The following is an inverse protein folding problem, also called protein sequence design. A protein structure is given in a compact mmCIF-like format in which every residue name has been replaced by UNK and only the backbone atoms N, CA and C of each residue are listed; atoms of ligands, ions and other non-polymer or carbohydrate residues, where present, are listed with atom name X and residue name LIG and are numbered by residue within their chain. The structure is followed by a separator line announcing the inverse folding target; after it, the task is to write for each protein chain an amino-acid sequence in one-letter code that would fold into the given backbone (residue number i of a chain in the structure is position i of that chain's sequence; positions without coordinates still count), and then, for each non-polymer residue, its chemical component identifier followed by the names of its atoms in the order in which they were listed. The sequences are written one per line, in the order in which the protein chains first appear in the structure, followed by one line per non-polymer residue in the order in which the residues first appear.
data_IF_054842373177
#
_entry.id   IF_054842373177
#
_cell.length_a   1.000
_cell.length_b   1.000
_cell.length_c   1.000
_cell.angle_alpha   90.00
_cell.angle_beta   90.00
_cell.angle_gamma   90.00
#
_symmetry.space_group_name_H-M   'P 1'
#
loop_
_entity.id
_entity.type
_entity.pdbx_description
1 polymer ?
#
# COMPACT_ATOMS: atom_id res chain seq x y z
N UNK A 1 6.49 -7.96 -20.73
CA UNK A 1 6.43 -8.46 -19.37
C UNK A 1 7.75 -9.83 -19.19
N UNK A 2 6.29 -10.78 -18.98
CA UNK A 2 6.50 -12.23 -18.90
C UNK A 2 7.59 -12.50 -20.07
N UNK A 3 7.81 -12.59 -20.82
CA UNK A 3 8.22 -12.60 -22.35
C UNK A 3 9.90 -12.35 -21.88
N UNK A 4 9.76 -11.38 -21.36
CA UNK A 4 11.27 -10.62 -20.87
C UNK A 4 12.08 -10.57 -20.08
N UNK A 5 11.22 -11.17 -18.94
CA UNK A 5 11.98 -12.11 -17.88
C UNK A 5 12.07 -13.58 -17.96
N UNK A 6 11.55 -14.41 -19.10
CA UNK A 6 11.51 -15.66 -18.96
C UNK A 6 13.10 -15.70 -20.00
N UNK A 7 13.26 -14.65 -21.28
CA UNK A 7 14.23 -14.33 -21.91
C UNK A 7 15.62 -14.21 -20.86
N UNK A 8 15.43 -13.70 -20.17
CA UNK A 8 16.42 -12.83 -19.05
C UNK A 8 17.13 -13.92 -18.21
N UNK A 9 15.98 -14.88 -17.85
CA UNK A 9 16.68 -16.08 -17.20
C UNK A 9 16.73 -17.04 -17.80
N UNK A 10 16.70 -17.55 -19.36
CA UNK A 10 17.22 -18.45 -20.28
C UNK A 10 18.63 -18.11 -20.73
N UNK A 11 18.78 -16.93 -20.78
CA UNK A 11 19.63 -16.10 -21.25
C UNK A 11 20.71 -16.04 -20.71
N UNK A 12 20.54 -16.40 -19.06
CA UNK A 12 21.43 -16.54 -17.94
C UNK A 12 21.44 -17.97 -17.48
N UNK A 13 21.33 -19.06 -18.16
CA UNK A 13 21.13 -20.50 -17.92
C UNK A 13 20.16 -20.74 -17.53
N UNK A 14 19.42 -20.01 -17.03
CA UNK A 14 18.31 -21.55 -16.12
C UNK A 14 17.46 -22.25 -16.44
N UNK A 15 17.24 -23.43 -16.22
CA UNK A 15 16.49 -24.32 -16.98
C UNK A 15 15.29 -23.72 -17.15
N UNK A 16 14.12 -24.18 -17.99
CA UNK A 16 12.62 -24.40 -18.03
C UNK A 16 11.84 -23.98 -16.79
N UNK A 17 12.29 -25.70 -16.39
CA UNK A 17 12.13 -26.07 -14.64
C UNK A 17 12.23 -24.98 -13.77
N UNK A 18 13.34 -24.27 -13.55
CA UNK A 18 13.23 -23.21 -12.69
C UNK A 18 12.60 -22.27 -12.89
N UNK A 19 12.80 -21.41 -14.38
CA UNK A 19 11.85 -20.57 -14.91
C UNK A 19 10.78 -20.37 -14.36
N UNK A 20 9.71 -21.85 -14.29
CA UNK A 20 8.65 -22.03 -14.01
C UNK A 20 8.86 -21.89 -12.59
N UNK A 21 9.58 -22.31 -11.48
CA UNK A 21 9.21 -22.35 -9.99
C UNK A 21 9.12 -20.99 -9.57
N UNK A 22 10.46 -20.02 -10.24
CA UNK A 22 10.31 -18.50 -10.02
C UNK A 22 9.00 -17.98 -10.59
N UNK A 23 8.73 -18.23 -11.73
CA UNK A 23 7.21 -17.41 -12.37
C UNK A 23 6.00 -17.40 -10.59
N UNK A 24 6.02 -18.88 -10.14
CA UNK A 24 5.18 -19.23 -9.16
C UNK A 24 5.51 -18.02 -8.13
N UNK A 25 6.70 -18.12 -7.38
CA UNK A 25 7.17 -17.73 -6.58
C UNK A 25 7.20 -16.13 -6.54
N UNK A 26 6.90 -15.58 -7.57
CA UNK A 26 6.63 -13.96 -8.24
C UNK A 26 5.06 -14.04 -8.02
N UNK A 27 4.00 -14.86 -8.73
CA UNK A 27 2.97 -14.46 -8.15
C UNK A 27 2.51 -14.49 -6.94
N UNK A 28 3.21 -15.34 -5.58
CA UNK A 28 2.90 -15.15 -4.27
C UNK A 28 3.61 -13.25 -4.36
N UNK A 29 4.68 -13.21 -4.34
CA UNK A 29 5.29 -11.93 -4.10
C UNK A 29 4.34 -10.52 -4.63
N UNK A 30 3.83 -10.86 -5.80
CA UNK A 30 3.08 -9.45 -6.41
C UNK A 30 1.97 -9.62 -5.46
N UNK A 31 0.87 -10.95 -5.50
CA UNK A 31 -0.19 -10.96 -5.11
C UNK A 31 -0.76 -11.16 -3.65
N UNK A 32 0.33 -11.69 -2.67
CA UNK A 32 -0.05 -12.17 -1.12
C UNK A 32 -0.02 -10.55 -0.32
N UNK A 33 0.69 -9.71 -0.72
CA UNK A 33 0.44 -8.37 -0.39
C UNK A 33 -0.66 -6.87 -1.12
N UNK A 34 -0.08 -6.56 -1.87
CA UNK A 34 -0.87 -5.91 -3.17
C UNK A 34 -3.07 -6.30 -3.07
N UNK A 35 -3.31 -7.28 -3.08
CA UNK A 35 -5.03 -7.67 -2.46
C UNK A 35 -5.03 -7.33 -1.60
N UNK A 36 -4.40 -8.02 -0.21
CA UNK A 36 -5.06 -7.64 1.21
C UNK A 36 -4.88 -5.93 1.61
N UNK A 37 -3.90 -5.25 0.80
CA UNK A 37 -3.80 -4.10 0.81
C UNK A 37 -4.64 -3.13 0.00
N UNK A 38 -5.06 -3.48 -0.99
CA UNK A 38 -6.53 -2.86 -1.64
C UNK A 38 -7.54 -3.00 -0.85
N UNK A 39 -7.68 -4.04 -0.33
CA UNK A 39 -8.86 -4.70 0.96
C UNK A 39 -8.54 -2.97 2.11
N UNK A 40 -7.47 -3.07 2.92
CA UNK A 40 -7.49 -2.29 3.83
C UNK A 40 -7.67 -0.60 3.54
N UNK A 41 -7.04 -0.33 2.62
CA UNK A 41 -7.15 1.01 2.22
C UNK A 41 -8.75 0.99 2.03
N UNK A 42 -9.01 0.61 0.75
CA UNK A 42 -10.79 0.72 0.85
C UNK A 42 -11.46 0.94 1.64
N UNK A 43 -11.58 -0.06 2.65
CA UNK A 43 -11.73 -0.36 3.72
C UNK A 43 -11.67 0.45 5.20
N UNK A 44 -10.20 1.28 5.43
CA UNK A 44 -10.14 2.54 5.94
C UNK A 44 -10.48 3.64 5.65
N UNK A 45 -10.70 4.24 4.11
CA UNK A 45 -11.07 5.54 3.89
C UNK A 45 -12.24 5.16 3.83
N UNK A 46 -13.55 4.08 3.18
CA UNK A 46 -14.84 4.41 3.26
C UNK A 46 -15.63 3.99 4.52
N UNK A 47 -14.67 3.38 5.89
CA UNK A 47 -15.22 3.67 6.68
C UNK A 47 -14.96 4.85 7.61
N UNK A 48 -14.66 6.19 7.31
CA UNK A 48 -13.84 7.26 7.51
C UNK A 48 -14.90 7.86 6.69
N UNK A 49 -16.15 8.65 7.01
CA UNK A 49 -16.89 9.58 6.45
C UNK A 49 -16.05 11.14 5.68
N UNK A 50 -15.61 11.25 6.86
CA UNK A 50 -14.55 12.57 6.81
C UNK A 50 -13.87 13.16 5.77
N UNK A 51 -12.66 11.43 5.93
CA UNK A 51 -11.83 11.29 4.95
C UNK A 51 -11.88 11.23 4.11
N UNK A 52 -13.14 10.77 3.38
CA UNK A 52 -13.43 9.99 2.34
C UNK A 52 -14.29 11.24 1.49
N UNK A 53 -14.80 12.01 2.33
CA UNK A 53 -15.24 13.13 1.83
C UNK A 53 -14.08 13.85 1.17
N UNK A 54 -13.14 14.39 2.31
CA UNK A 54 -12.26 15.14 1.70
C UNK A 54 -11.50 14.79 0.65
N UNK A 55 -11.22 12.85 0.58
CA UNK A 55 -10.28 12.90 -0.80
C UNK A 55 -11.20 12.94 -2.04
N UNK A 56 -12.35 12.69 -1.84
CA UNK A 56 -13.59 13.00 -3.04
C UNK A 56 -13.28 14.52 -3.22
N UNK A 57 -13.57 15.70 -2.73
CA UNK A 57 -13.05 16.69 -3.04
C UNK A 57 -12.11 17.38 -3.91
N UNK A 58 -10.71 16.58 -3.01
CA UNK A 58 -9.04 17.36 -3.70
C UNK A 58 -9.31 16.90 -4.81
N UNK A 59 -9.64 14.90 -5.36
CA UNK A 59 -9.17 14.52 -6.61
C UNK A 59 -10.05 15.12 -7.33
N UNK A 60 -11.26 15.37 -7.41
CA UNK A 60 -11.91 15.89 -7.93
C UNK A 60 -11.47 17.42 -8.62
N UNK A 61 -11.04 17.71 -7.76
CA UNK A 61 -10.80 19.57 -8.12
C UNK A 61 -9.31 19.58 -8.40
N UNK A 62 -8.33 18.76 -8.63
CA UNK A 62 -6.95 18.79 -8.89
C UNK A 62 -6.14 17.83 -10.25
N UNK A 63 -7.51 16.60 -10.11
CA UNK A 63 -6.79 15.64 -10.89
C UNK A 63 -8.26 15.39 -12.05
N UNK A 64 -9.45 15.75 -11.65
CA UNK A 64 -10.61 15.28 -13.20
C UNK A 64 -10.58 16.71 -13.43
N UNK A 65 -10.99 16.03 -15.09
CA UNK A 65 -11.26 17.17 -16.09
C UNK A 65 -12.52 16.83 -16.77
N UNK A 66 -13.48 17.77 -17.29
CA UNK A 66 -14.55 17.29 -17.86
C UNK A 66 -14.37 17.74 -19.59
N UNK A 67 -14.62 16.82 -20.87
CA UNK A 67 -14.52 17.77 -21.98
C UNK A 67 -15.92 17.96 -22.38
N UNK A 68 -15.38 18.41 -24.16
CA UNK A 68 -16.93 19.35 -24.62
C UNK A 68 -18.24 18.39 -24.59
N UNK A 69 -17.80 17.02 -24.66
CA UNK A 69 -18.74 15.57 -24.96
C UNK A 69 -18.84 14.93 -23.63
N UNK A 70 -18.89 15.74 -22.80
CA UNK A 70 -18.96 14.95 -21.25
C UNK A 70 -18.49 14.32 -20.91
N UNK A 71 -17.54 13.92 -21.50
CA UNK A 71 -16.57 12.36 -20.99
C UNK A 71 -15.66 13.38 -19.66
N UNK A 72 -15.48 12.24 -18.31
CA UNK A 72 -15.41 12.57 -17.21
C UNK A 72 -13.69 12.05 -17.38
N UNK A 73 -12.58 12.83 -17.83
CA UNK A 73 -11.31 12.41 -17.85
C UNK A 73 -10.29 12.70 -16.38
N UNK A 74 -9.87 11.40 -15.74
CA UNK A 74 -9.04 11.48 -14.57
C UNK A 74 -7.41 11.08 -15.05
N UNK A 75 -6.65 12.11 -14.52
CA UNK A 75 -5.48 11.86 -14.91
C UNK A 75 -4.44 11.00 -13.55
N UNK A 76 -4.47 9.67 -13.66
CA UNK A 76 -3.83 8.93 -12.09
C UNK A 76 -2.39 9.81 -11.93
N UNK A 77 -1.72 10.14 -12.72
CA UNK A 77 -0.57 10.62 -12.74
C UNK A 77 -0.82 11.61 -11.77
N UNK A 78 -1.64 12.58 -12.59
CA UNK A 78 -1.95 14.01 -11.33
C UNK A 78 -2.70 13.92 -10.15
N UNK A 79 -3.00 12.48 -10.08
CA UNK A 79 -3.99 12.20 -8.70
C UNK A 79 -2.34 11.66 -7.74
N UNK A 80 -1.84 11.00 -7.97
CA UNK A 80 -0.17 11.06 -7.23
C UNK A 80 0.39 12.17 -6.48
N UNK A 81 0.45 13.42 -8.16
CA UNK A 81 0.98 14.42 -7.47
C UNK A 81 0.91 15.06 -6.67
N UNK A 82 -0.68 15.04 -6.53
CA UNK A 82 -1.17 16.16 -6.34
C UNK A 82 -2.89 16.02 -5.43
N UNK A 83 -2.53 14.74 -4.51
CA UNK A 83 -3.53 14.25 -3.39
C UNK A 83 -2.90 13.64 -2.63
N UNK A 84 -2.08 14.36 -2.29
CA UNK A 84 -1.32 13.64 -0.69
C UNK A 84 -1.67 13.35 0.15
N UNK A 85 -2.78 13.63 0.19
CA UNK A 85 -4.03 12.75 1.64
C UNK A 85 -4.04 11.18 1.02
N UNK A 86 -3.94 11.20 -0.34
CA UNK A 86 -4.33 9.49 -0.89
C UNK A 86 -3.08 8.71 0.12
N UNK A 87 -2.24 9.41 -0.94
CA UNK A 87 -1.00 8.65 -0.60
C UNK A 87 -0.57 8.48 1.12
N UNK A 88 -1.08 9.94 1.49
CA UNK A 88 -0.88 9.48 3.05
C UNK A 88 -1.49 8.23 3.89
N UNK A 89 -3.08 7.88 3.31
CA UNK A 89 -3.94 7.36 3.79
C UNK A 89 -3.52 5.61 3.54
N UNK A 90 -2.72 6.10 2.36
CA UNK A 90 -1.97 4.56 2.04
C UNK A 90 -0.97 4.26 3.06
N UNK A 91 -0.01 5.00 3.34
CA UNK A 91 0.79 5.14 4.13
C UNK A 91 0.55 4.66 5.42
N UNK A 92 -0.63 5.44 5.66
CA UNK A 92 -0.98 4.81 7.78
C UNK A 92 -1.83 3.57 7.46
N UNK A 93 -2.33 3.37 5.93
CA UNK A 93 -3.19 1.99 6.16
C UNK A 93 -2.31 0.65 6.50
N UNK A 94 -1.08 0.59 5.64
CA UNK A 94 0.28 -0.27 5.42
C UNK A 94 0.37 0.20 7.21
N UNK A 95 0.89 1.09 7.57
CA UNK A 95 1.58 1.39 9.21
C UNK A 95 0.52 0.73 9.63
N UNK A 96 -0.46 0.84 10.45
CA UNK A 96 -1.38 0.33 11.46
C UNK A 96 -1.93 -0.82 11.10
N UNK A 97 -1.89 -1.35 9.69
CA UNK A 97 -1.86 -3.18 9.19
C UNK A 97 -1.11 -4.27 9.22
N UNK A 98 0.09 -3.44 9.05
CA UNK A 98 1.19 -4.25 9.07
C UNK A 98 1.61 -5.43 9.98
N UNK A 99 1.89 -6.88 10.07
CA UNK A 99 1.75 -7.48 10.90
C UNK A 99 3.51 -7.90 10.40
N UNK A 100 3.93 -6.88 9.58
CA UNK A 100 5.81 -7.17 9.27
C UNK A 100 6.76 -7.50 10.45
N UNK A 101 7.64 -7.68 9.77
CA UNK A 101 8.97 -8.22 10.80
C UNK A 101 10.17 -8.34 10.19
N UNK A 102 11.19 -7.63 9.88
CA UNK A 102 12.47 -8.03 8.88
C UNK A 102 13.37 -8.50 9.72
N UNK A 103 14.28 -9.13 9.19
CA UNK A 103 14.87 -10.72 9.38
C UNK A 103 16.62 -10.32 8.97
N UNK A 104 17.49 -10.91 9.76
CA UNK A 104 18.50 -10.76 9.31
C UNK A 104 19.15 -11.65 9.98
N UNK A 105 19.95 -12.62 9.68
CA UNK A 105 21.68 -13.56 9.75
C UNK A 105 22.65 -13.09 9.85
N UNK A 106 23.16 -13.07 11.34
CA UNK A 106 24.20 -12.23 11.36
C UNK A 106 25.61 -13.57 11.22
N UNK A 107 26.26 -13.13 10.48
CA UNK A 107 27.06 -13.54 9.68
C UNK A 107 28.06 -14.11 10.23
N UNK A 108 28.76 -12.45 10.87
CA UNK A 108 29.80 -12.19 11.73
C UNK A 108 29.34 -11.79 12.84
N UNK A 109 30.73 -12.30 13.94
CA UNK A 109 30.12 -11.74 15.34
C UNK A 109 30.25 -10.11 15.21
N UNK A 110 29.17 -9.57 15.63
CA UNK A 110 28.76 -8.28 15.78
C UNK A 110 28.75 -7.39 16.79
N UNK A 111 29.27 -6.02 16.85
CA UNK A 111 28.75 -5.39 18.40
C UNK A 111 27.79 -4.11 17.38
N UNK A 112 26.90 -4.12 18.31
CA UNK A 112 25.53 -2.95 17.96
C UNK A 112 25.36 -1.83 19.31
N UNK A 113 25.42 -1.03 18.73
CA UNK A 113 25.21 0.24 19.85
C UNK A 113 26.50 0.58 20.50
N UNK A 114 27.44 -0.20 20.40
CA UNK A 114 28.87 -0.53 21.39
C UNK A 114 28.23 -1.32 22.42
N UNK A 115 27.60 -1.38 23.04
CA UNK A 115 27.11 -2.45 23.79
C UNK A 115 26.33 -3.44 23.65
N UNK A 116 25.99 -4.37 22.49
CA UNK A 116 25.21 -5.25 22.25
C UNK A 116 26.29 -5.97 21.48
N UNK A 117 27.25 -7.40 21.82
CA UNK A 117 27.60 -8.39 21.05
C UNK A 117 26.79 -9.41 20.51
N UNK A 118 26.75 -9.48 19.61
CA UNK A 118 25.72 -10.50 18.41
C UNK A 118 26.32 -11.20 18.00
N UNK A 119 26.57 -12.81 18.53
CA UNK A 119 27.41 -13.91 17.83
C UNK A 119 26.80 -13.94 16.44
N UNK A 120 27.42 -14.70 15.76
CA UNK A 120 27.51 -15.58 14.21
C UNK A 120 26.40 -16.31 14.76
N UNK A 121 25.47 -16.78 13.52
CA UNK A 121 24.52 -17.67 13.66
C UNK A 121 23.03 -17.13 14.13
N UNK A 122 22.89 -15.92 15.15
CA UNK A 122 21.84 -15.47 15.27
C UNK A 122 21.18 -15.18 14.22
N UNK A 123 19.52 -14.47 14.50
CA UNK A 123 18.79 -14.13 13.57
C UNK A 123 17.81 -12.58 14.28
N UNK A 124 18.12 -11.29 13.85
CA UNK A 124 17.93 -10.35 14.63
C UNK A 124 16.67 -10.43 14.29
N UNK A 125 16.05 -9.88 14.80
CA UNK A 125 13.77 -9.59 13.91
C UNK A 125 13.97 -8.28 14.62
N UNK A 126 13.66 -7.16 13.33
CA UNK A 126 13.10 -6.22 13.84
C UNK A 126 11.57 -6.26 13.66
N UNK A 127 10.85 -5.70 14.79
CA UNK A 127 9.38 -6.06 14.74
C UNK A 127 8.67 -4.33 14.40
N UNK A 128 8.69 -4.77 13.13
CA UNK A 128 7.75 -3.52 12.09
C UNK A 128 6.24 -3.00 12.52
N UNK A 129 5.55 -3.92 12.94
CA UNK A 129 4.39 -4.05 13.79
C UNK A 129 4.77 -3.44 15.49
N UNK A 130 5.54 -3.70 15.71
CA UNK A 130 5.61 -2.93 17.43
C UNK A 130 5.88 -1.44 17.08
N UNK A 131 6.76 -1.51 16.06
CA UNK A 131 7.80 -0.21 15.99
C UNK A 131 6.39 0.96 15.83
N UNK A 132 5.77 0.34 14.81
CA UNK A 132 4.73 1.60 13.92
C UNK A 132 4.08 1.51 15.21
N UNK A 133 3.54 1.37 16.06
CA UNK A 133 2.14 1.59 16.88
C UNK A 133 3.41 2.41 18.15
N UNK A 134 4.88 2.58 18.44
CA UNK A 134 5.61 3.43 19.43
C UNK A 134 5.33 4.66 19.38
N UNK A 135 4.81 4.83 20.64
CA UNK A 135 4.64 6.33 21.26
C UNK A 135 6.24 7.25 20.51
N UNK A 136 6.87 6.44 21.21
CA UNK A 136 8.29 6.95 21.05
C UNK A 136 8.76 7.53 19.82
N UNK A 137 8.00 6.83 18.52
CA UNK A 137 8.65 6.95 17.01
C UNK A 137 7.52 8.04 16.18
N UNK A 138 6.18 7.26 17.03
CA UNK A 138 4.89 8.00 15.92
C UNK A 138 4.28 9.28 16.48
N UNK A 139 4.79 9.38 18.09
CA UNK A 139 3.79 10.62 18.82
C UNK A 139 2.39 9.63 19.49
N UNK A 140 2.22 10.28 20.62
CA UNK A 140 0.85 9.84 21.45
C UNK A 140 -0.51 9.44 20.86
N UNK A 141 -0.30 9.64 19.62
CA UNK A 141 -1.44 9.35 18.61
C UNK A 141 -1.39 7.85 17.93
N UNK A 142 -0.38 7.51 18.24
CA UNK A 142 0.84 6.48 17.44
C UNK A 142 -0.45 4.98 17.32
N UNK A 143 -1.44 4.54 18.18
CA UNK A 143 -2.56 3.76 18.00
C UNK A 143 -3.82 3.97 17.14
N UNK A 144 -3.69 5.52 16.71
CA UNK A 144 -4.96 6.18 15.94
C UNK A 144 -4.57 6.13 14.54
N UNK A 145 -5.53 5.87 13.63
CA UNK A 145 -5.35 5.78 12.59
C UNK A 145 -6.04 7.75 11.93
N UNK A 146 -4.35 7.90 11.83
CA UNK A 146 -4.10 9.68 11.39
C UNK A 146 -3.61 9.67 10.13
N UNK A 147 -3.64 10.12 9.12
CA UNK A 147 -3.46 10.27 7.47
C UNK A 147 -2.39 11.21 7.50
N UNK A 148 -3.07 12.83 8.58
CA UNK A 148 -2.52 13.51 8.00
C UNK A 148 -0.83 13.64 8.74
N UNK A 149 -0.45 12.59 9.33
CA UNK A 149 0.53 12.28 10.09
C UNK A 149 1.83 12.59 8.78
N UNK A 150 1.60 11.93 7.71
CA UNK A 150 2.57 11.49 6.59
C UNK A 150 2.61 13.29 5.79
N UNK A 151 1.59 13.78 6.32
CA UNK A 151 1.76 15.62 5.24
C UNK A 151 2.49 16.24 6.08
N UNK A 152 2.42 16.30 7.67
CA UNK A 152 3.02 17.55 8.27
C UNK A 152 4.10 17.48 8.90
N UNK A 153 4.27 16.55 9.28
CA UNK A 153 5.91 15.74 9.86
C UNK A 153 7.18 15.62 9.17
N UNK A 154 7.62 16.08 8.58
CA UNK A 154 8.77 15.86 7.77
C UNK A 154 8.75 14.52 7.56
N UNK A 155 8.97 13.67 5.97
CA UNK A 155 8.84 12.43 6.40
C UNK A 155 10.63 11.75 6.67
N UNK A 156 11.46 12.43 6.51
CA UNK A 156 13.37 12.01 7.01
C UNK A 156 13.43 11.44 8.10
N UNK A 157 12.26 11.97 9.42
CA UNK A 157 12.45 11.49 10.35
C UNK A 157 12.07 10.03 10.45
N UNK A 158 10.78 9.91 10.49
CA UNK A 158 10.12 8.64 10.04
C UNK A 158 10.38 7.88 8.75
N UNK A 159 11.18 7.92 7.93
CA UNK A 159 11.14 7.33 6.53
C UNK A 159 11.90 6.02 7.35
N UNK A 160 12.88 6.03 7.94
CA UNK A 160 13.59 4.75 8.62
C UNK A 160 12.68 4.26 9.80
N UNK A 161 11.61 4.90 9.90
CA UNK A 161 10.58 4.21 10.89
C UNK A 161 9.17 3.08 10.24
N UNK A 162 9.20 4.15 8.90
CA UNK A 162 8.28 3.22 8.25
C UNK A 162 8.81 2.28 7.39
N UNK A 163 8.34 0.58 7.81
CA UNK A 163 8.76 -0.69 7.08
C UNK A 163 8.16 -1.52 6.42
N UNK A 164 7.33 -0.88 5.52
CA UNK A 164 6.13 -1.34 5.47
C UNK A 164 6.34 -2.19 3.82
N UNK A 165 7.14 -1.58 3.09
CA UNK A 165 7.59 -2.35 1.97
C UNK A 165 9.11 -2.90 2.29
N UNK A 166 9.71 -2.74 3.33
CA UNK A 166 11.53 -3.16 4.27
C UNK A 166 12.21 -2.30 4.76
N UNK A 167 13.47 -2.55 4.75
CA UNK A 167 14.59 -1.64 4.95
C UNK A 167 15.45 -1.72 4.33
N UNK A 168 16.11 -0.31 3.55
CA UNK A 168 17.33 -0.75 3.45
C UNK A 168 18.56 -1.88 4.16
N UNK A 169 19.22 -2.44 2.93
CA UNK A 169 19.16 -2.77 1.87
C UNK A 169 18.02 -3.02 0.95
N UNK A 170 17.28 -3.90 1.38
CA UNK A 170 16.01 -5.04 1.11
C UNK A 170 14.80 -4.29 1.14
N UNK A 171 14.88 -3.58 0.37
CA UNK A 171 13.27 -3.31 0.09
C UNK A 171 12.58 -3.60 -1.09
N UNK A 172 11.21 -4.06 -1.13
CA UNK A 172 10.67 -4.26 -2.14
C UNK A 172 10.63 -3.69 -3.58
N UNK A 173 10.95 -4.35 -4.53
CA UNK A 173 11.29 -3.69 -5.47
C UNK A 173 9.92 -3.66 -6.30
N UNK A 174 8.89 -4.59 -6.14
CA UNK A 174 7.71 -4.27 -6.31
C UNK A 174 7.03 -2.18 -6.14
N UNK A 175 7.65 -1.88 -4.98
CA UNK A 175 7.23 -0.91 -4.08
C UNK A 175 5.98 0.55 -4.96
N UNK A 176 6.89 0.49 -6.06
CA UNK A 176 6.43 1.62 -6.86
C UNK A 176 5.18 1.71 -7.63
N UNK A 177 5.13 0.10 -8.22
CA UNK A 177 4.01 -0.63 -9.16
C UNK A 177 2.87 -0.40 -7.88
N UNK A 178 3.07 -1.33 -7.03
CA UNK A 178 1.99 -1.52 -6.05
C UNK A 178 1.43 -0.04 -5.42
N UNK A 179 2.29 0.71 -5.19
CA UNK A 179 1.85 2.09 -4.65
C UNK A 179 0.46 2.37 -5.82
N UNK A 180 1.43 2.51 -6.95
CA UNK A 180 0.55 3.50 -8.28
C UNK A 180 -0.99 2.09 -8.66
N UNK A 181 -0.51 1.03 -8.36
CA UNK A 181 -2.13 0.31 -8.50
C UNK A 181 -2.69 0.74 -7.75
N UNK A 182 -2.49 0.48 -6.46
CA UNK A 182 -3.36 0.38 -5.25
C UNK A 182 -4.07 1.99 -5.22
N UNK A 183 -3.16 3.02 -5.43
CA UNK A 183 -3.68 4.26 -5.17
C UNK A 183 -4.86 4.55 -6.50
N UNK A 184 -4.36 4.00 -7.90
CA UNK A 184 -5.20 4.21 -8.81
C UNK A 184 -6.38 3.62 -8.82
N UNK A 185 -6.58 2.32 -8.36
CA UNK A 185 -7.81 1.06 -7.90
C UNK A 185 -8.89 2.57 -6.89
N UNK A 186 -7.59 2.65 -5.84
CA UNK A 186 -8.86 3.80 -4.31
C UNK A 186 -9.20 4.75 -5.11
N UNK A 187 -8.40 6.01 -6.09
CA UNK A 187 -8.85 7.16 -6.34
C UNK A 187 -10.57 6.79 -7.82
N UNK A 188 -10.43 5.38 -8.15
CA UNK A 188 -11.43 5.02 -8.98
C UNK A 188 -12.57 4.88 -8.15
N UNK A 189 -12.29 4.54 -7.43
CA UNK A 189 -13.89 3.40 -6.24
C UNK A 189 -14.24 4.93 -5.77
N UNK A 190 -13.01 5.80 -5.49
CA UNK A 190 -14.01 7.18 -4.51
C UNK A 190 -14.31 7.64 -5.09
N UNK A 191 -14.22 8.33 -6.82
CA UNK A 191 -14.80 8.67 -7.55
C UNK A 191 -16.04 8.59 -7.73
N UNK A 192 -16.33 7.13 -8.05
CA UNK A 192 -17.03 6.55 -9.03
C UNK A 192 -17.95 5.61 -8.27
N UNK A 193 -18.07 5.30 -6.80
CA UNK A 193 -18.51 4.63 -6.23
C UNK A 193 -18.94 5.13 -4.92
N UNK A 194 -19.77 4.70 -3.97
CA UNK A 194 -20.26 4.52 -3.01
C UNK A 194 -20.42 3.05 -2.26
N UNK A 195 -19.82 3.04 -1.48
CA UNK A 195 -19.50 1.51 -0.64
C UNK A 195 -19.84 1.33 0.83
N UNK A 196 -20.65 0.60 1.17
CA UNK A 196 -21.63 0.62 1.79
C UNK A 196 -21.57 -0.54 2.96
N UNK A 197 -21.61 -0.56 4.43
CA UNK A 197 -21.45 -1.54 4.89
C UNK A 197 -23.12 -2.33 4.89
N UNK A 198 -23.44 -3.65 4.85
CA UNK A 198 -24.76 -4.27 4.57
C UNK A 198 -25.89 -3.93 5.79
N UNK A 199 -25.30 -3.60 7.06
CA UNK A 199 -25.55 -3.09 8.09
C UNK A 199 -25.79 -1.49 8.18
N UNK A 200 -25.29 -0.76 7.60
CA UNK A 200 -25.16 0.69 7.67
C UNK A 200 -23.67 0.55 8.45
N UNK A 201 -23.10 -0.05 8.93
CA UNK A 201 -22.22 0.66 10.56
C UNK A 201 -20.98 -0.80 9.70
N UNK A 202 -20.07 0.43 9.84
CA UNK A 202 -18.61 -0.43 9.35
C UNK A 202 -18.26 -1.10 10.97
N UNK A 203 -18.07 -2.65 10.20
CA UNK A 203 -17.18 -3.47 11.23
C UNK A 203 -15.66 -4.11 11.19
N UNK A 204 -14.90 -3.79 11.90
CA UNK A 204 -13.05 -4.36 10.99
C UNK A 204 -13.77 -5.88 11.08
N UNK A 205 -13.46 -6.43 9.61
CA UNK A 205 -13.55 -8.02 9.87
C UNK A 205 -12.45 -8.48 10.94
N UNK A 206 -12.53 -9.59 11.16
CA UNK A 206 -11.72 -10.94 11.75
C UNK A 206 -10.35 -11.12 10.58
N UNK A 207 -9.14 -11.18 11.37
CA UNK A 207 -8.13 -11.37 10.08
C UNK A 207 -7.23 -12.72 9.98
N UNK A 208 -7.22 -13.01 9.46
CA UNK A 208 -6.81 -14.57 8.60
C UNK A 208 -4.82 -14.56 9.25
N UNK A 209 -5.00 -14.50 10.80
CA UNK A 209 -3.34 -14.79 10.78
C UNK A 209 -2.86 -15.99 10.42
N UNK A 210 -3.36 -17.29 9.81
CA UNK A 210 -2.27 -17.92 9.03
C UNK A 210 -1.98 -17.69 8.10
N UNK A 211 -1.94 -16.90 7.48
CA UNK A 211 -1.77 -15.64 6.25
C UNK A 211 -0.57 -15.30 6.36
N UNK A 212 0.77 -16.19 7.04
CA UNK A 212 1.98 -15.48 7.14
C UNK A 212 2.78 -15.13 6.21
N UNK A 213 2.85 -15.39 4.66
CA UNK A 213 3.16 -14.40 3.36
C UNK A 213 2.76 -13.59 3.35
N UNK A 214 2.11 -13.02 4.00
CA UNK A 214 1.50 -11.46 4.09
C UNK A 214 1.65 -10.55 4.85
N UNK A 215 2.06 -9.03 4.28
CA UNK A 215 2.26 -8.33 5.90
C UNK A 215 1.19 -7.42 5.80
N UNK A 216 0.38 -7.56 5.62
CA UNK A 216 -0.94 -7.05 5.72
C UNK A 216 -2.15 -8.39 6.16
N UNK A 217 -2.39 -8.81 6.97
CA UNK A 217 -3.15 -10.20 7.08
C UNK A 217 -4.43 -9.20 7.04
N UNK A 218 -4.81 -10.17 5.65
CA UNK A 218 -6.46 -10.42 5.14
C UNK A 218 -7.54 -10.85 6.26
N UNK A 219 -8.71 -10.53 5.73
CA UNK A 219 -10.21 -10.71 6.45
C UNK A 219 -9.91 -11.93 6.38
N UNK A 220 -10.59 -12.88 7.42
CA UNK A 220 -10.60 -14.45 7.49
C UNK A 220 -12.15 -14.94 6.99
N UNK A 221 -12.86 -14.20 6.43
CA UNK A 221 -13.52 -14.59 5.86
C UNK A 221 -13.97 -13.53 4.54
N UNK A 222 -15.39 -13.55 4.28
CA UNK A 222 -15.84 -13.36 2.96
C UNK A 222 -16.31 -11.52 3.43
N UNK A 223 -15.67 -10.11 3.43
CA UNK A 223 -16.41 -9.19 3.67
C UNK A 223 -17.01 -8.90 2.49
N UNK A 224 -18.66 -8.41 2.90
CA UNK A 224 -20.01 -8.28 1.93
C UNK A 224 -19.85 -6.20 1.83
N UNK A 225 -20.25 -6.19 1.03
CA UNK A 225 -20.42 -4.53 1.04
C UNK A 225 -21.65 -4.50 -0.07
N UNK A 226 -22.39 -3.05 -0.43
CA UNK A 226 -23.44 -3.02 -1.10
C UNK A 226 -22.08 -1.68 -2.24
N UNK A 227 -22.26 -1.60 -3.39
CA UNK A 227 -21.30 -1.08 -4.66
C UNK A 227 -22.70 -0.31 -4.89
N UNK A 228 -22.68 1.26 -5.27
CA UNK A 228 -23.63 2.35 -5.99
C UNK A 228 -22.97 3.06 -6.86
N UNK A 229 -22.97 2.81 -8.12
CA UNK A 229 -22.77 4.27 -8.45
C UNK A 229 -22.74 5.54 -8.11
N UNK A 230 -22.36 6.59 -7.39
CA UNK A 230 -22.54 8.24 -7.27
C UNK A 230 -24.00 8.91 -7.93
N UNK A 231 -25.01 8.96 -7.25
CA UNK A 231 -25.78 9.63 -8.21
C UNK A 231 -25.79 11.10 -9.19
N UNK A 232 -24.92 12.10 -8.80
CA UNK A 232 -24.27 12.60 -9.39
C UNK A 232 -23.34 12.30 -10.54
N UNK A 233 -22.78 11.10 -10.90
CA UNK A 233 -22.31 10.67 -11.84
C UNK A 233 -22.53 9.76 -12.74
N UNK A 234 -24.47 9.34 -12.24
CA UNK A 234 -24.94 8.33 -13.22
C UNK A 234 -25.05 8.33 -14.56
N UNK A 235 -24.54 7.28 -15.59
CA UNK A 235 -24.06 7.20 -16.34
C UNK A 235 -23.05 8.10 -17.26
N UNK A 236 -22.08 8.90 -16.40
CA UNK A 236 -21.47 9.62 -16.79
C UNK A 236 -20.44 8.58 -17.46
N UNK A 237 -19.40 9.32 -18.87
CA UNK A 237 -18.26 8.44 -19.25
C UNK A 237 -17.24 8.68 -18.30
N UNK A 238 -16.46 7.84 -18.17
CA UNK A 238 -14.94 7.85 -17.27
C UNK A 238 -13.93 7.58 -18.49
N UNK A 239 -12.75 8.40 -18.45
CA UNK A 239 -11.78 7.67 -19.25
C UNK A 239 -10.40 8.19 -18.04
N UNK A 240 -9.40 7.01 -17.96
CA UNK A 240 -8.64 7.13 -16.91
C UNK A 240 -7.20 7.20 -17.54
N UNK A 241 -6.45 8.10 -17.08
CA UNK A 241 -5.46 8.49 -18.33
C UNK A 241 -4.31 7.90 -17.53
N UNK A 242 -2.68 7.62 -17.50
CA UNK A 242 -1.41 7.85 -17.01
C UNK A 242 -1.28 9.05 -17.42
N UNK A 243 -0.43 10.26 -17.79
CA UNK A 243 0.33 10.95 -18.40
C UNK A 243 1.22 10.97 -17.97
N UNK A 244 2.62 11.82 -18.40
CA UNK A 244 3.78 11.32 -18.17
C UNK A 244 4.15 12.79 -17.48
N UNK A 245 4.16 11.85 -16.20
CA UNK A 245 4.11 12.79 -14.69
C UNK A 245 5.43 12.47 -13.67
N UNK A 246 5.99 13.07 -13.07
CA UNK A 246 7.39 13.24 -12.36
C UNK A 246 7.71 12.35 -11.27
N UNK A 247 7.64 10.74 -11.65
CA UNK A 247 8.09 9.54 -10.83
C UNK A 247 8.21 10.14 -9.30
N UNK A 248 8.59 10.90 -8.71
CA UNK A 248 8.88 10.94 -7.39
C UNK A 248 7.95 10.85 -6.31
N UNK A 249 7.93 9.59 -6.24
CA UNK A 249 6.76 8.47 -5.42
C UNK A 249 7.96 9.06 -4.19
N UNK A 250 7.70 8.97 -3.48
CA UNK A 250 8.83 9.03 -1.83
C UNK A 250 7.71 7.21 -1.12
N UNK A 251 8.14 6.99 -1.62
CA UNK A 251 7.54 5.09 -1.43
C UNK A 251 8.57 4.81 -0.47
N UNK A 252 9.10 5.12 0.38
CA UNK A 252 10.12 4.69 1.21
C UNK A 252 11.81 4.55 0.39
#
# INVERSE_FOLDING_TARGET
MVYTRWKTQDDAGATLEDIARLEIAMGLGILSNTVPACFWVIFDIFSRPDLLKELREQIQRTSLSVDCDGVHTVDMAAVQDNCPLLLASFQETLRVRSNSAQLRVVHTETVLDESWLINAGSVLVIPASLINKSESVWGPNANEFDPHRFITEAPKSKASAFMSFGISPNMCAGRHLATSEIIALTAMLILQFDICPPEGTWKAPLVNTKAIAAALSPPADKYSVTIQEREQFRGVKWNFVAASGRQNLIVG
#
